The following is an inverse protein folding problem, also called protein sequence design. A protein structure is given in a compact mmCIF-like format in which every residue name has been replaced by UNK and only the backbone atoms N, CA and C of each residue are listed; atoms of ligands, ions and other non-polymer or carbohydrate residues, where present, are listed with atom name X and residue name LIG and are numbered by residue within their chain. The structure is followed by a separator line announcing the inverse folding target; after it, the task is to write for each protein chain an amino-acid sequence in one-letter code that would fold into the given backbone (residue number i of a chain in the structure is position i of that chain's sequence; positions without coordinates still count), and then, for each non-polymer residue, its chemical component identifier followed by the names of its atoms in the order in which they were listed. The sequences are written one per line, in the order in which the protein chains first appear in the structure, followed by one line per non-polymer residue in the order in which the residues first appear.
data_IF_222013642012
#
_entry.id   IF_222013642012
#
_cell.length_a   1.000
_cell.length_b   1.000
_cell.length_c   1.000
_cell.angle_alpha   90.00
_cell.angle_beta   90.00
_cell.angle_gamma   90.00
#
_symmetry.space_group_name_H-M   'P 1'
#
loop_
_entity.id
_entity.type
_entity.pdbx_description
1 polymer ?
#
# COMPACT_ATOMS: atom_id res chain seq x y z
N UNK A 1 21.17 -15.04 -8.30
CA UNK A 1 21.08 -14.37 -7.21
C UNK A 1 20.10 -12.96 -6.95
N UNK A 2 19.58 -12.86 -6.11
CA UNK A 2 18.69 -12.10 -5.87
C UNK A 2 19.47 -10.73 -5.25
N UNK A 3 19.41 -9.68 -6.16
CA UNK A 3 19.77 -8.48 -5.11
C UNK A 3 19.04 -7.06 -4.64
N UNK A 4 17.71 -7.57 -4.40
CA UNK A 4 16.54 -6.86 -3.74
C UNK A 4 15.60 -7.86 -3.82
N UNK A 5 14.87 -7.95 -2.96
CA UNK A 5 13.62 -8.57 -3.22
C UNK A 5 12.51 -7.21 -2.05
N UNK A 6 11.06 -6.96 -3.39
CA UNK A 6 10.74 -6.20 -2.73
C UNK A 6 9.27 -6.57 -2.27
N UNK A 7 8.64 -6.70 -1.40
CA UNK A 7 7.02 -7.29 -0.71
C UNK A 7 6.14 -5.55 -0.91
N UNK A 8 5.20 -6.07 -0.97
CA UNK A 8 3.93 -5.18 -0.56
C UNK A 8 2.78 -5.78 0.15
N UNK A 9 2.82 -5.14 1.15
CA UNK A 9 1.89 -5.61 2.06
C UNK A 9 0.46 -4.33 2.62
N UNK A 10 -0.68 -5.39 2.86
CA UNK A 10 -2.14 -3.70 3.08
C UNK A 10 -2.19 -4.29 4.65
N UNK A 11 -1.40 -3.69 5.61
CA UNK A 11 -2.04 -3.95 7.07
C UNK A 11 -0.79 -2.99 7.60
N UNK A 12 -1.95 -1.69 8.50
CA UNK A 12 -0.79 -1.01 9.72
C UNK A 12 0.06 -1.20 10.36
N UNK A 13 1.50 -0.51 10.14
CA UNK A 13 2.20 -0.91 11.01
C UNK A 13 2.81 -0.17 12.26
N UNK A 14 1.78 -0.50 13.02
CA UNK A 14 1.24 -0.28 14.10
C UNK A 14 1.37 -1.48 15.49
N UNK A 15 1.46 -2.30 15.08
CA UNK A 15 1.25 -3.39 16.26
C UNK A 15 1.88 -2.81 17.73
N UNK A 16 2.90 -2.23 17.88
CA UNK A 16 3.58 -1.53 18.65
C UNK A 16 3.30 0.10 18.83
N UNK A 17 2.19 0.39 18.68
CA UNK A 17 1.52 1.75 18.31
C UNK A 17 1.50 2.08 20.28
N UNK A 18 1.34 3.36 20.36
CA UNK A 18 1.83 3.85 21.83
C UNK A 18 2.63 3.54 22.18
N UNK A 19 3.90 3.07 21.67
CA UNK A 19 5.44 2.79 22.46
C UNK A 19 6.02 4.14 22.89
N UNK A 20 6.79 4.13 23.78
CA UNK A 20 7.75 5.46 23.88
C UNK A 20 9.28 5.15 22.81
N UNK A 21 8.84 3.89 21.98
CA UNK A 21 9.98 2.91 21.36
C UNK A 21 10.00 3.52 20.04
N UNK A 22 10.92 3.75 18.88
CA UNK A 22 10.98 3.89 17.68
C UNK A 22 11.53 2.77 17.54
N UNK A 23 10.54 1.81 16.58
CA UNK A 23 10.53 0.51 16.06
C UNK A 23 10.07 0.28 14.16
N UNK A 24 10.95 -0.33 13.84
CA UNK A 24 10.31 -0.27 12.93
C UNK A 24 8.77 -1.50 12.18
N UNK A 25 8.28 -1.86 13.40
CA UNK A 25 7.12 -2.74 13.53
C UNK A 25 7.40 -3.74 13.01
N UNK A 26 6.09 -4.44 12.57
CA UNK A 26 5.89 -6.00 12.27
C UNK A 26 7.46 -6.07 10.81
N UNK A 27 6.66 -4.87 9.61
CA UNK A 27 8.00 -4.95 8.73
C UNK A 27 9.16 -5.14 8.73
N UNK A 28 10.02 -4.37 9.98
CA UNK A 28 10.91 -4.48 10.35
C UNK A 28 11.76 -6.19 10.53
N UNK A 29 10.93 -6.96 11.25
CA UNK A 29 10.83 -8.60 11.39
C UNK A 29 10.87 -9.28 10.24
N UNK A 30 9.84 -9.18 9.46
CA UNK A 30 9.36 -9.51 8.05
C UNK A 30 10.77 -9.13 7.03
N UNK A 31 11.44 -8.05 7.02
CA UNK A 31 12.73 -7.75 6.20
C UNK A 31 13.65 -8.22 6.44
N UNK A 32 14.20 -8.61 7.73
CA UNK A 32 15.13 -9.35 8.50
C UNK A 32 15.03 -10.91 8.35
N UNK A 33 13.86 -11.39 8.43
CA UNK A 33 13.70 -12.67 7.92
C UNK A 33 13.76 -13.23 6.88
N UNK A 34 13.62 -12.11 5.44
CA UNK A 34 13.98 -12.39 4.16
C UNK A 34 15.55 -12.43 4.13
N UNK A 35 16.47 -10.90 4.24
CA UNK A 35 17.55 -10.64 4.33
C UNK A 35 18.32 -12.40 4.60
N UNK A 36 18.00 -12.92 6.12
CA UNK A 36 18.46 -13.64 6.82
C UNK A 36 18.81 -15.31 5.24
N UNK A 37 17.48 -15.42 4.91
CA UNK A 37 17.84 -16.33 3.76
C UNK A 37 18.25 -16.25 2.84
N UNK A 38 18.56 -15.47 2.94
CA UNK A 38 19.50 -14.88 1.57
C UNK A 38 20.92 -14.84 2.08
N UNK A 39 21.32 -15.11 2.72
CA UNK A 39 22.77 -14.78 3.58
C UNK A 39 22.76 -13.27 3.79
N UNK A 40 22.06 -12.65 4.15
CA UNK A 40 22.19 -10.81 3.84
C UNK A 40 23.21 -10.19 2.62
N UNK A 41 22.80 -11.25 1.07
CA UNK A 41 23.08 -10.91 0.16
C UNK A 41 22.30 -9.77 -0.43
N UNK A 42 20.61 -10.10 -0.32
CA UNK A 42 19.86 -9.36 -0.90
C UNK A 42 19.10 -8.34 0.03
N UNK A 43 18.82 -6.89 0.05
CA UNK A 43 17.86 -5.86 0.67
C UNK A 43 16.64 -6.39 0.49
N UNK A 44 16.11 -6.75 1.27
CA UNK A 44 14.43 -6.49 1.13
C UNK A 44 13.69 -5.41 1.95
N UNK A 45 12.99 -5.17 0.85
CA UNK A 45 11.97 -3.35 1.08
C UNK A 45 11.04 -3.90 1.15
N UNK A 46 10.34 -3.36 2.29
CA UNK A 46 8.73 -3.15 2.37
C UNK A 46 8.47 -2.38 1.72
N UNK A 47 7.40 -2.57 1.25
CA UNK A 47 6.04 -0.96 0.65
C UNK A 47 4.28 -1.19 1.16
N UNK A 48 4.32 -0.38 1.98
CA UNK A 48 2.98 -0.59 2.83
C UNK A 48 1.77 -0.83 0.97
N UNK A 49 0.92 -1.25 1.13
CA UNK A 49 -0.27 -1.68 0.28
C UNK A 49 -1.15 -0.48 0.77
N UNK A 50 -2.74 -0.61 0.27
CA UNK A 50 -3.74 -0.17 0.51
C UNK A 50 -4.56 -0.59 1.62
N UNK A 51 -3.41 -0.56 3.12
CA UNK A 51 -4.17 -0.82 4.04
C UNK A 51 -4.50 -0.21 5.27
N UNK A 52 -5.37 1.06 4.83
CA UNK A 52 -5.63 2.12 5.25
C UNK A 52 -6.89 1.49 6.70
N UNK A 53 -7.47 0.55 6.21
CA UNK A 53 -8.62 -0.42 6.96
C UNK A 53 -8.13 -1.12 7.22
N UNK A 54 -7.02 -1.77 7.22
CA UNK A 54 -6.67 -3.47 7.76
C UNK A 54 -5.36 -2.97 9.03
N UNK A 55 -5.96 -3.53 9.96
CA UNK A 55 -5.58 -3.32 11.26
C UNK A 55 -4.99 -4.97 11.84
N UNK A 56 -3.95 -5.30 12.51
CA UNK A 56 -3.14 -6.28 13.08
C UNK A 56 -3.92 -6.74 13.95
N UNK A 57 -4.17 -7.90 13.95
CA UNK A 57 -4.83 -8.69 15.21
C UNK A 57 -4.14 -8.64 16.79
N UNK A 58 -3.43 -8.61 16.82
CA UNK A 58 -2.27 -8.52 17.84
C UNK A 58 -1.85 -7.04 18.19
N UNK A 59 -2.57 -6.28 18.82
CA UNK A 59 -1.59 -5.05 19.72
C UNK A 59 -1.05 -5.59 20.65
N UNK A 60 0.28 -5.79 20.92
CA UNK A 60 0.82 -5.30 21.97
C UNK A 60 1.20 -4.53 23.23
N UNK A 61 0.06 -4.68 23.72
CA UNK A 61 -0.02 -3.29 25.34
C UNK A 61 0.06 -4.17 26.46
N UNK A 62 1.03 -3.82 27.07
CA UNK A 62 0.47 -4.37 28.82
C UNK A 62 1.06 -2.86 29.38
N UNK A 63 -0.05 -2.90 30.71
CA UNK A 63 -0.06 -1.89 31.75
C UNK A 63 0.20 -2.90 32.71
N UNK A 64 1.25 -2.65 33.74
CA UNK A 64 1.53 -3.46 35.02
C UNK A 64 0.64 -2.82 35.90
N UNK A 65 -0.11 -1.39 35.94
CA UNK A 65 -0.77 -1.14 36.64
C UNK A 65 -1.43 0.50 35.99
N UNK A 66 -2.76 1.28 36.62
CA UNK A 66 -3.25 2.08 35.67
C UNK A 66 -2.59 3.46 35.43
N UNK A 67 -1.18 3.30 36.13
CA UNK A 67 -0.70 4.82 35.72
C UNK A 67 1.07 4.88 35.67
N UNK A 68 1.09 3.21 35.02
CA UNK A 68 2.37 2.81 34.47
C UNK A 68 2.10 3.13 33.30
N UNK A 69 3.61 3.46 32.52
CA UNK A 69 4.16 3.87 31.33
C UNK A 69 3.39 1.99 30.44
N UNK A 70 3.04 2.25 28.92
CA UNK A 70 2.67 1.38 28.38
C UNK A 70 3.72 0.50 28.13
N UNK A 71 4.23 -0.46 28.41
CA UNK A 71 5.51 -1.59 27.81
C UNK A 71 5.03 -2.15 26.87
N UNK A 72 5.53 -2.11 25.49
CA UNK A 72 5.43 -3.09 24.61
C UNK A 72 6.25 -4.51 24.65
N UNK A 73 5.34 -5.29 24.46
CA UNK A 73 5.36 -6.81 24.03
C UNK A 73 6.31 -6.87 22.37
N UNK A 74 7.30 -6.97 22.64
CA UNK A 74 7.61 -7.20 20.99
C UNK A 74 7.63 -8.80 20.22
N UNK A 75 7.41 -10.02 21.26
CA UNK A 75 6.88 -10.95 20.56
C UNK A 75 6.14 -11.03 19.77
N UNK A 76 4.83 -10.49 19.57
CA UNK A 76 3.54 -10.39 19.27
C UNK A 76 4.22 -10.20 17.32
N UNK A 77 4.66 -9.14 18.00
CA UNK A 77 5.53 -8.08 16.49
C UNK A 77 6.06 -8.95 15.73
N UNK A 78 7.12 -9.14 16.69
CA UNK A 78 8.29 -10.42 15.95
C UNK A 78 7.46 -11.74 15.31
N UNK A 79 6.94 -12.70 15.88
CA UNK A 79 5.85 -13.56 15.15
C UNK A 79 5.40 -12.99 13.78
N UNK A 80 4.43 -11.83 14.28
CA UNK A 80 3.86 -11.35 12.83
C UNK A 80 4.82 -10.98 11.45
N UNK A 81 5.89 -10.41 11.79
CA UNK A 81 7.02 -9.89 10.88
C UNK A 81 7.85 -11.35 10.06
N UNK A 82 7.71 -12.35 11.18
CA UNK A 82 8.24 -13.68 10.84
C UNK A 82 7.96 -14.28 9.64
N UNK A 83 5.98 -15.01 9.97
CA UNK A 83 5.34 -15.40 9.44
C UNK A 83 4.88 -14.43 7.87
N UNK A 84 5.13 -13.13 7.97
CA UNK A 84 4.84 -12.62 6.25
C UNK A 84 6.22 -12.92 5.55
N UNK A 85 7.58 -12.52 6.12
CA UNK A 85 8.69 -13.15 5.81
C UNK A 85 8.72 -14.64 5.58
N UNK A 86 8.37 -15.38 6.07
CA UNK A 86 8.21 -16.88 5.58
C UNK A 86 7.49 -17.02 4.02
N UNK A 87 6.17 -16.48 4.37
CA UNK A 87 5.32 -16.23 3.15
C UNK A 87 6.18 -15.99 1.59
N UNK A 88 7.13 -14.60 2.02
CA UNK A 88 7.94 -13.87 0.87
C UNK A 88 8.56 -14.44 0.51
N UNK A 89 9.65 -15.49 1.51
CA UNK A 89 11.09 -16.78 0.75
C UNK A 89 9.87 -17.78 0.28
N UNK A 90 8.90 -18.00 0.50
CA UNK A 90 8.32 -19.18 -0.32
C UNK A 90 8.37 -18.39 -1.77
N UNK A 91 7.52 -17.42 -1.94
CA UNK A 91 7.01 -16.69 -3.44
C UNK A 91 8.21 -16.35 -4.13
N UNK A 92 9.31 -15.68 -3.58
CA UNK A 92 10.70 -15.03 -3.52
C UNK A 92 11.38 -16.89 -4.65
N UNK A 93 11.47 -17.74 -4.03
CA UNK A 93 12.03 -18.76 -4.72
C UNK A 93 11.07 -19.65 -5.50
N UNK A 94 9.83 -19.32 -5.82
CA UNK A 94 9.08 -19.43 -6.65
C UNK A 94 9.04 -18.93 -7.96
N UNK A 95 9.77 -17.37 -7.46
CA UNK A 95 9.97 -16.64 -8.77
C UNK A 95 11.18 -16.90 -9.71
N UNK A 96 10.53 -16.94 -11.29
CA UNK A 96 11.48 -17.18 -12.66
C UNK A 96 12.43 -15.65 -12.76
N UNK A 97 13.55 -15.87 -13.47
CA UNK A 97 13.81 -14.59 -14.37
C UNK A 97 12.90 -13.91 -15.41
N UNK A 98 12.84 -12.97 -15.79
CA UNK A 98 11.96 -12.84 -16.86
C UNK A 98 12.34 -12.25 -18.30
N UNK A 99 13.81 -12.44 -18.23
CA UNK A 99 15.02 -11.86 -18.95
C UNK A 99 15.43 -10.88 -18.44
N UNK A 100 16.40 -10.19 -19.43
CA UNK A 100 17.50 -9.02 -19.01
C UNK A 100 17.08 -7.19 -19.68
N UNK A 101 16.31 -7.85 -20.56
CA UNK A 101 15.94 -6.54 -21.45
C UNK A 101 14.76 -5.74 -20.43
N UNK A 102 15.03 -4.75 -19.67
CA UNK A 102 13.83 -4.09 -18.93
C UNK A 102 13.39 -2.86 -19.86
N UNK A 103 11.76 -2.56 -20.11
CA UNK A 103 11.30 -1.96 -20.29
C UNK A 103 10.88 -1.23 -19.32
N UNK A 104 10.96 0.46 -19.43
CA UNK A 104 10.48 0.90 -18.20
C UNK A 104 9.07 2.42 -18.46
N UNK A 105 7.98 2.58 -18.10
CA UNK A 105 7.25 3.35 -18.80
C UNK A 105 6.51 3.70 -17.25
N UNK A 106 6.50 5.34 -17.37
CA UNK A 106 5.65 5.86 -16.15
C UNK A 106 4.53 6.94 -16.45
N UNK A 107 3.70 7.22 -16.06
CA UNK A 107 2.92 8.34 -16.10
C UNK A 107 2.36 8.85 -14.60
N UNK A 108 2.52 10.29 -14.71
CA UNK A 108 1.95 10.71 -13.97
C UNK A 108 0.46 11.82 -13.48
N UNK A 109 -0.32 11.79 -12.96
CA UNK A 109 -1.68 12.20 -12.92
C UNK A 109 -2.11 13.46 -11.23
N UNK A 110 -2.82 14.17 -11.52
CA UNK A 110 -3.61 14.83 -10.71
C UNK A 110 -4.76 15.00 -10.38
N UNK A 111 -5.32 15.03 -9.44
CA UNK A 111 -6.91 14.57 -9.27
C UNK A 111 -7.05 16.21 -8.62
N UNK A 112 -8.15 16.69 -8.48
CA UNK A 112 -8.52 17.88 -7.99
C UNK A 112 -10.03 17.34 -7.37
N UNK A 113 -9.84 17.06 -5.45
CA UNK A 113 -11.44 16.49 -5.03
C UNK A 113 -11.77 17.99 -3.69
N UNK A 114 -12.59 17.88 -4.06
CA UNK A 114 -13.68 18.73 -2.58
C UNK A 114 -13.30 18.01 -1.58
N UNK A 115 -12.96 18.80 -0.36
CA UNK A 115 -12.58 17.77 1.12
C UNK A 115 -14.50 17.65 1.41
N UNK A 116 -14.36 16.25 2.35
CA UNK A 116 -15.82 15.78 2.92
C UNK A 116 -16.42 16.82 3.79
N UNK A 117 -15.89 17.79 4.26
CA UNK A 117 -16.26 18.70 5.66
C UNK A 117 -17.07 19.79 4.81
N UNK A 118 -15.81 20.05 3.52
CA UNK A 118 -16.57 21.66 2.89
C UNK A 118 -16.20 21.43 1.30
N UNK A 119 -17.60 21.40 0.54
CA UNK A 119 -17.58 21.58 -0.44
C UNK A 119 -16.62 22.48 -1.42
N UNK A 120 -16.71 23.71 -0.92
CA UNK A 120 -15.50 24.53 -1.36
C UNK A 120 -14.01 24.76 -1.50
N UNK A 121 -13.50 23.89 -0.32
CA UNK A 121 -11.98 23.56 -0.40
C UNK A 121 -11.68 22.56 -1.02
N UNK A 122 -10.28 22.42 -1.70
CA UNK A 122 -10.35 21.51 -2.72
C UNK A 122 -8.48 20.80 -1.91
N UNK A 123 -8.51 19.75 -2.42
CA UNK A 123 -7.68 18.73 -2.15
C UNK A 123 -6.83 18.23 -3.54
N UNK A 124 -5.72 18.70 -3.93
CA UNK A 124 -4.94 17.85 -4.90
C UNK A 124 -4.19 17.01 -4.37
N UNK A 125 -4.18 15.53 -5.52
CA UNK A 125 -4.03 13.85 -5.18
C UNK A 125 -3.02 13.82 -6.68
N UNK A 126 -2.05 13.65 -6.26
CA UNK A 126 -0.73 13.73 -7.06
C UNK A 126 -0.55 11.77 -7.23
N UNK A 127 -0.51 11.31 -8.41
CA UNK A 127 -0.34 9.60 -8.46
C UNK A 127 0.60 9.42 -9.80
N UNK A 128 0.77 8.06 -9.43
CA UNK A 128 1.78 7.96 -10.33
C UNK A 128 1.08 6.01 -10.65
N UNK A 129 1.35 5.72 -11.91
CA UNK A 129 1.81 4.54 -12.64
C UNK A 129 2.18 4.19 -13.52
N UNK A 130 3.19 2.91 -12.86
CA UNK A 130 4.23 2.44 -13.57
C UNK A 130 3.82 1.34 -14.19
N UNK A 131 4.46 1.07 -15.64
CA UNK A 131 4.77 -0.22 -16.33
C UNK A 131 6.44 -0.41 -16.20
N UNK A 132 6.30 -1.83 -15.81
CA UNK A 132 7.91 -2.12 -15.65
C UNK A 132 7.79 -3.46 -16.48
N UNK A 133 8.34 -3.56 -17.12
CA UNK A 133 7.58 -4.85 -18.00
C UNK A 133 6.21 -5.20 -17.96
N UNK A 134 6.02 -6.39 -17.61
CA UNK A 134 4.64 -6.86 -16.78
C UNK A 134 3.98 -6.38 -15.90
N UNK A 135 4.74 -6.09 -14.93
CA UNK A 135 4.54 -5.23 -13.72
C UNK A 135 4.13 -3.82 -13.61
N UNK A 136 2.42 -3.71 -13.28
CA UNK A 136 1.96 -2.14 -13.07
C UNK A 136 1.53 -2.04 -11.73
N UNK A 137 1.89 -1.03 -11.48
CA UNK A 137 2.08 -0.05 -10.17
C UNK A 137 1.43 0.83 -9.72
N UNK A 138 0.09 1.14 -9.47
CA UNK A 138 -0.33 2.03 -8.75
C UNK A 138 0.01 2.71 -7.69
N UNK A 139 0.51 3.92 -7.58
CA UNK A 139 1.39 5.00 -6.32
C UNK A 139 0.46 5.72 -6.18
N UNK A 140 -0.08 5.96 -4.75
CA UNK A 140 -1.21 6.32 -4.25
C UNK A 140 -0.79 7.44 -2.96
N UNK A 141 -0.79 8.28 -2.67
CA UNK A 141 -0.57 8.94 -1.12
C UNK A 141 -1.74 9.13 -0.80
N UNK A 142 -1.42 8.37 0.66
CA UNK A 142 -2.54 8.31 1.90
C UNK A 142 -2.63 7.23 2.16
N UNK A 143 -3.79 6.83 2.77
CA UNK A 143 -4.14 5.21 3.65
C UNK A 143 -5.35 4.69 2.60
N UNK A 144 -5.09 4.90 1.51
CA UNK A 144 -6.39 4.23 0.90
C UNK A 144 -7.08 2.25 1.31
N UNK A 145 -7.51 2.67 1.61
CA UNK A 145 -8.56 1.23 1.37
C UNK A 145 -8.43 0.18 1.25
N UNK A 146 -8.25 -0.99 1.79
CA UNK A 146 -8.02 -2.35 0.78
C UNK A 146 -8.77 -3.10 -0.01
N UNK A 147 -10.19 -2.29 0.20
CA UNK A 147 -10.69 -2.62 -1.53
C UNK A 147 -10.60 -1.89 -2.41
N UNK A 148 -10.39 -0.35 -2.67
CA UNK A 148 -9.42 -0.09 -3.84
C UNK A 148 -8.69 -0.31 -3.99
N UNK A 149 -7.85 -1.02 -3.00
CA UNK A 149 -6.35 -1.62 -3.94
C UNK A 149 -6.63 -3.47 -4.64
N UNK A 150 -7.93 -4.02 -4.20
CA UNK A 150 -8.41 -5.20 -4.37
C UNK A 150 -9.35 -4.87 -5.77
N UNK A 151 -9.76 -3.81 -5.98
CA UNK A 151 -10.47 -3.30 -7.13
C UNK A 151 -9.59 -2.78 -8.32
N UNK A 152 -8.16 -2.43 -7.94
CA UNK A 152 -7.14 -2.11 -8.69
C UNK A 152 -6.85 -3.31 -9.41
N UNK A 153 -6.06 -4.22 -8.32
CA UNK A 153 -5.53 -5.38 -9.01
C UNK A 153 -6.48 -6.36 -9.59
N UNK A 154 -7.65 -6.64 -9.47
CA UNK A 154 -8.71 -6.97 -10.46
C UNK A 154 -8.65 -6.51 -12.00
N UNK A 155 -8.82 -5.30 -12.08
CA UNK A 155 -8.77 -4.57 -13.03
C UNK A 155 -7.91 -4.74 -13.68
N UNK A 156 -6.73 -4.25 -13.19
CA UNK A 156 -5.59 -4.05 -14.06
C UNK A 156 -5.02 -5.55 -14.95
N UNK A 157 -5.28 -6.88 -13.84
CA UNK A 157 -4.93 -8.01 -14.31
C UNK A 157 -5.71 -7.88 -16.48
N UNK A 158 -6.52 -7.88 -16.21
CA UNK A 158 -7.45 -7.63 -17.55
C UNK A 158 -6.72 -7.42 -18.53
N UNK A 159 -5.59 -6.51 -18.25
CA UNK A 159 -4.80 -6.43 -19.56
C UNK A 159 -3.26 -6.84 -19.34
N UNK A 160 -3.21 -8.17 -19.09
CA UNK A 160 -2.27 -9.18 -19.12
C UNK A 160 -1.29 -8.36 -18.22
N UNK A 161 -0.96 -8.25 -16.96
CA UNK A 161 -0.29 -7.44 -16.26
C UNK A 161 -0.14 -8.39 -14.76
N UNK A 162 0.91 -7.70 -14.24
CA UNK A 162 1.03 -8.23 -12.76
C UNK A 162 0.95 -7.09 -11.80
N UNK A 163 -0.34 -6.95 -11.26
CA UNK A 163 -0.50 -5.66 -10.62
C UNK A 163 -0.32 -5.55 -9.19
N UNK A 164 0.59 -4.09 -8.69
CA UNK A 164 1.23 -3.92 -7.25
C UNK A 164 0.44 -2.74 -7.14
N UNK A 165 0.37 -2.28 -5.98
CA UNK A 165 0.22 -1.12 -5.06
C UNK A 165 0.76 -0.73 -4.12
N UNK A 166 1.18 0.79 -4.42
CA UNK A 166 2.03 0.94 -2.98
C UNK A 166 1.52 2.28 -2.40
N UNK A 167 0.65 1.91 -1.07
CA UNK A 167 0.14 3.51 -0.32
C UNK A 167 1.36 4.57 0.59
N UNK A 168 0.94 5.02 0.90
CA UNK A 168 1.34 5.99 2.04
C UNK A 168 2.64 6.42 0.88
N UNK A 169 2.37 7.08 0.12
CA UNK A 169 3.06 7.78 -1.02
C UNK A 169 3.52 8.78 -0.79
N UNK A 170 4.91 9.95 -1.35
CA UNK A 170 4.90 11.28 -0.95
C UNK A 170 4.08 12.15 -1.42
N UNK A 171 3.78 12.83 -0.82
CA UNK A 171 2.48 14.10 -1.16
C UNK A 171 3.42 15.24 -0.77
N UNK A 172 3.08 15.77 -2.09
CA UNK A 172 3.32 17.02 -2.19
C UNK A 172 2.07 17.98 -1.85
N UNK A 173 2.51 18.46 -0.83
CA UNK A 173 1.29 19.56 -0.12
C UNK A 173 0.92 18.77 0.92
N UNK A 174 -1.01 18.66 1.15
CA UNK A 174 -2.03 17.96 2.16
C UNK A 174 -2.13 16.85 1.77
N UNK A 175 -1.78 15.49 2.50
CA UNK A 175 -1.93 14.40 2.67
C UNK A 175 -3.57 14.31 2.05
N UNK A 176 -4.65 13.39 1.21
CA UNK A 176 -5.74 12.89 1.58
C UNK A 176 -5.90 12.31 2.43
N UNK A 177 -4.87 11.90 3.31
CA UNK A 177 -5.66 11.13 4.70
C UNK A 177 -6.14 9.47 4.64
N UNK A 178 -7.43 9.09 4.76
CA UNK A 178 -8.05 7.83 4.55
C UNK A 178 -8.22 8.05 3.23
N UNK A 179 -8.49 6.53 2.80
CA UNK A 179 -9.31 6.87 1.52
C UNK A 179 -10.25 6.06 1.70
N UNK A 180 -11.48 6.36 1.72
CA UNK A 180 -12.42 4.93 1.68
C UNK A 180 -13.04 4.65 0.50
N UNK A 181 -13.46 3.69 0.57
CA UNK A 181 -14.28 3.17 -0.84
C UNK A 181 -15.72 3.84 -0.63
N UNK A 182 -16.60 3.81 -1.40
CA UNK A 182 -18.32 4.55 -1.78
C UNK A 182 -18.70 3.20 -0.13
N UNK A 183 -18.59 1.91 -0.20
CA UNK A 183 -19.14 1.37 0.59
C UNK A 183 -18.26 1.45 2.07
N UNK A 184 -17.48 1.13 2.58
CA UNK A 184 -17.33 1.78 3.62
C UNK A 184 -17.23 3.12 4.34
N UNK A 185 -17.34 4.71 3.14
CA UNK A 185 -18.16 5.47 3.64
C UNK A 185 -19.27 5.61 3.90
N UNK A 186 -20.10 5.06 3.31
CA UNK A 186 -21.55 4.61 4.01
C UNK A 186 -21.74 3.93 5.14
N UNK A 187 -21.04 2.78 5.15
CA UNK A 187 -20.96 2.27 6.72
C UNK A 187 -20.43 2.92 8.02
N UNK A 188 -19.35 3.87 7.62
CA UNK A 188 -19.08 4.56 8.52
C UNK A 188 -18.03 4.19 9.07
N UNK A 189 -17.28 4.39 10.55
CA UNK A 189 -16.22 4.23 11.16
C UNK A 189 -15.31 4.44 11.06
N UNK A 190 -13.91 4.12 11.89
CA UNK A 190 -12.76 4.85 11.72
C UNK A 190 -12.13 5.02 10.23
N UNK A 191 -11.58 5.86 9.88
CA UNK A 191 -11.12 6.39 8.70
C UNK A 191 -11.51 7.12 7.61
N UNK A 192 -13.29 6.04 7.63
CA UNK A 192 -14.35 6.29 6.93
C UNK A 192 -15.07 7.34 6.68
N UNK A 193 -14.83 8.29 8.46
CA UNK A 193 -15.92 9.23 8.81
C UNK A 193 -14.32 10.51 8.88
N UNK A 194 -13.60 10.89 10.14
CA UNK A 194 -12.89 11.10 10.44
C UNK A 194 -11.37 11.50 9.73
N UNK A 195 -11.18 10.42 9.32
CA UNK A 195 -9.90 10.55 8.75
C UNK A 195 -9.79 11.17 7.34
N UNK A 196 -11.24 10.57 6.41
CA UNK A 196 -10.85 10.99 5.24
C UNK A 196 -10.94 12.59 4.98
N UNK A 197 -9.99 12.95 4.03
CA UNK A 197 -10.10 14.37 3.52
C UNK A 197 -10.94 14.31 2.22
N UNK A 198 -11.05 13.48 1.34
CA UNK A 198 -11.36 13.78 0.14
C UNK A 198 -12.88 13.38 -0.05
N UNK A 199 -14.08 14.10 -0.96
CA UNK A 199 -15.27 13.50 -1.01
C UNK A 199 -15.35 11.89 -1.67
N UNK A 200 -16.80 11.80 -0.97
CA UNK A 200 -17.05 10.14 -0.96
C UNK A 200 -17.22 9.79 -2.65
N UNK A 201 -16.37 8.78 -3.06
CA UNK A 201 -16.29 7.88 -4.29
C UNK A 201 -14.91 9.01 -5.28
N UNK A 202 -14.14 9.33 -4.13
CA UNK A 202 -13.00 10.02 -4.80
C UNK A 202 -11.78 8.53 -4.74
N UNK A 203 -12.07 8.00 -4.12
CA UNK A 203 -11.28 6.34 -4.00
C UNK A 203 -11.67 6.00 -5.23
N UNK A 204 -12.40 5.68 -5.71
CA UNK A 204 -12.62 5.00 -7.19
C UNK A 204 -11.82 6.03 -8.45
N UNK A 205 -12.39 6.85 -8.06
CA UNK A 205 -11.85 7.70 -8.93
C UNK A 205 -10.18 7.97 -9.03
N UNK A 206 -9.83 7.50 -8.45
CA UNK A 206 -7.91 7.58 -8.34
C UNK A 206 -7.79 6.46 -8.86
N UNK A 207 -8.37 5.29 -8.79
CA UNK A 207 -8.34 3.84 -9.55
C UNK A 207 -8.73 3.83 -10.79
N UNK A 208 -9.56 4.74 -11.26
CA UNK A 208 -10.31 4.25 -12.46
C UNK A 208 -9.13 5.55 -13.32
N UNK A 209 -8.59 6.20 -12.66
CA UNK A 209 -7.42 7.24 -13.09
C UNK A 209 -5.83 6.44 -13.39
N UNK A 210 -5.64 5.53 -12.50
CA UNK A 210 -4.67 4.47 -12.45
C UNK A 210 -4.68 3.46 -13.41
N UNK A 211 -6.11 2.94 -13.94
CA UNK A 211 -6.47 1.96 -14.91
C UNK A 211 -6.46 2.59 -16.13
N UNK A 212 -6.56 3.97 -16.47
CA UNK A 212 -7.00 4.72 -17.55
C UNK A 212 -5.33 4.50 -18.64
N UNK A 213 -4.47 5.15 -17.11
CA UNK A 213 -3.13 5.48 -16.97
C UNK A 213 -2.39 4.16 -17.48
N UNK A 214 -2.60 3.02 -17.05
CA UNK A 214 -2.40 2.13 -17.10
C UNK A 214 -2.44 1.31 -18.76
N UNK A 215 -3.48 1.21 -19.41
CA UNK A 215 -4.47 1.50 -20.40
C UNK A 215 -3.15 1.93 -21.69
N UNK A 216 -2.81 3.23 -21.30
CA UNK A 216 -2.05 4.28 -22.16
C UNK A 216 -0.53 3.53 -22.12
N UNK A 217 0.09 3.00 -20.61
CA UNK A 217 1.00 3.17 -21.01
C UNK A 217 1.14 1.55 -21.74
N UNK A 218 0.04 0.78 -21.51
CA UNK A 218 0.37 -0.98 -22.29
C UNK A 218 -0.07 -0.77 -24.16
N UNK A 219 -0.19 0.55 -24.46
CA UNK A 219 -0.61 0.95 -26.05
C UNK A 219 -1.68 0.32 -26.02
N UNK A 220 -2.80 -0.16 -25.23
CA UNK A 220 -4.45 -1.16 -25.32
C UNK A 220 -5.26 0.21 -25.45
N UNK A 221 -5.19 1.60 -25.67
CA UNK A 221 -6.11 2.76 -26.09
C UNK A 221 -6.71 2.43 -27.23
N UNK A 222 -5.94 1.93 -28.30
CA UNK A 222 -6.06 2.28 -29.66
C UNK A 222 -7.15 1.05 -30.80
N UNK A 223 -8.02 0.48 -29.00
CA UNK A 223 -9.34 -0.45 -29.48
C UNK A 223 -10.66 0.51 -28.98
N UNK A 224 -10.39 1.46 -28.69
CA UNK A 224 -11.32 2.11 -28.31
C UNK A 224 -11.87 3.01 -29.02
N UNK A 225 -11.86 2.98 -30.25
CA UNK A 225 -12.47 4.08 -31.49
C UNK A 225 -13.92 3.78 -31.73
N UNK A 226 -14.72 4.18 -30.66
CA UNK A 226 -16.38 4.24 -30.86
C UNK A 226 -16.73 5.01 -32.50
#
# INVERSE_FOLDING_TARGET
NARAIVMSYAMHADLGCFSYEISADYPGYACRKVEEEFDNKAICLFVAGGGGNVEGLMISRRRSGPNDPIKTDYKPIQRTGELLGIEVIKLANALHASGDNTSFKMRTDSLQFSTRADKNRKVNVHIATFLINDFAIAVCPGEMFVQLQLEWKAKARLADVTPLFFGYTYVKGRSPGYVADVRSAALGGFGAEGGNRIQVGGGEAIINKHLESLYILNDQRASIHL
#
